data_IF_164666491302
#
_entry.id   IF_164666491302
#
_cell.length_a   1.000
_cell.length_b   1.000
_cell.length_c   1.000
_cell.angle_alpha   90.00
_cell.angle_beta   90.00
_cell.angle_gamma   90.00
#
_symmetry.space_group_name_H-M   'P 1'
#
loop_
_entity.id
_entity.type
_entity.pdbx_description
1 polymer ?
#
# COMPACT_ATOMS: atom_id res chain seq x y z
N UNK A 1 23.45 -29.05 -11.31
CA UNK A 1 21.72 -29.22 -11.41
C UNK A 1 21.68 -27.51 -10.19
N UNK A 2 21.20 -26.55 -11.91
CA UNK A 2 21.14 -24.74 -11.05
C UNK A 2 20.09 -24.65 -10.31
N UNK A 3 19.89 -24.44 -8.93
CA UNK A 3 18.92 -23.95 -8.15
C UNK A 3 18.66 -22.63 -9.06
N UNK A 4 17.68 -22.32 -9.89
CA UNK A 4 16.89 -21.29 -10.45
C UNK A 4 16.16 -20.16 -9.07
N UNK A 5 17.39 -19.42 -8.86
CA UNK A 5 16.57 -18.47 -7.82
C UNK A 5 16.48 -17.37 -9.05
N UNK A 6 14.58 -17.28 -8.57
CA UNK A 6 13.51 -16.14 -9.02
C UNK A 6 14.11 -15.01 -9.21
N UNK A 7 14.42 -14.12 -10.09
CA UNK A 7 14.46 -12.78 -9.79
C UNK A 7 13.42 -12.36 -9.86
N UNK A 8 12.75 -11.10 -9.18
CA UNK A 8 11.46 -10.71 -9.43
C UNK A 8 11.76 -9.87 -10.24
N UNK A 9 10.67 -10.16 -11.10
CA UNK A 9 10.51 -9.30 -12.33
C UNK A 9 9.66 -7.83 -11.95
N UNK A 10 10.06 -6.57 -11.66
CA UNK A 10 9.66 -5.10 -11.51
C UNK A 10 8.68 -5.01 -12.65
N UNK A 11 7.67 -5.56 -12.70
CA UNK A 11 6.52 -4.64 -13.98
C UNK A 11 6.01 -3.72 -13.41
N UNK A 12 6.89 -2.81 -14.54
CA UNK A 12 7.15 -1.55 -14.49
C UNK A 12 4.99 -1.29 -15.22
N UNK A 13 4.12 -0.95 -14.62
CA UNK A 13 2.57 -0.84 -14.84
C UNK A 13 1.87 -0.93 -13.76
N UNK A 14 2.20 -1.66 -12.67
CA UNK A 14 1.16 -2.07 -11.48
C UNK A 14 1.75 -1.33 -10.54
N UNK A 15 0.67 -1.13 -9.65
CA UNK A 15 0.79 -0.33 -8.46
C UNK A 15 1.86 -0.29 -7.58
N UNK A 16 2.73 0.53 -7.66
CA UNK A 16 3.94 -0.25 -6.31
C UNK A 16 3.09 -0.12 -4.77
N UNK A 17 3.16 -1.55 -4.34
CA UNK A 17 2.40 -1.74 -3.20
C UNK A 17 2.84 -0.83 -2.21
N UNK A 18 1.82 0.06 -1.28
CA UNK A 18 2.21 0.15 -0.71
C UNK A 18 3.20 -0.45 0.47
N UNK A 19 4.16 -0.06 1.09
CA UNK A 19 4.82 -0.48 1.97
C UNK A 19 5.42 0.12 3.28
N UNK A 20 5.29 -0.76 4.60
CA UNK A 20 5.25 -0.17 6.09
C UNK A 20 6.48 0.48 5.90
N UNK A 21 7.38 1.48 6.58
CA UNK A 21 8.32 2.07 6.48
C UNK A 21 8.95 1.46 8.07
N UNK A 22 8.24 1.04 8.92
CA UNK A 22 8.57 0.61 10.10
C UNK A 22 9.10 -1.05 9.96
N UNK A 23 8.25 -1.74 9.52
CA UNK A 23 8.62 -3.44 9.34
C UNK A 23 8.74 -3.82 7.94
N UNK A 24 8.71 -2.79 7.32
CA UNK A 24 8.90 -3.83 5.80
C UNK A 24 7.62 -4.68 5.31
N UNK A 25 6.88 -4.63 5.96
CA UNK A 25 5.15 -5.21 5.95
C UNK A 25 4.58 -4.70 4.48
N UNK A 26 3.54 -5.16 3.27
CA UNK A 26 2.74 -4.94 2.70
C UNK A 26 1.80 -5.70 2.97
N UNK A 27 1.12 -5.47 3.82
CA UNK A 27 -0.08 -6.15 4.37
C UNK A 27 -0.84 -4.99 5.41
N UNK A 28 -1.16 -4.39 4.59
CA UNK A 28 -2.69 -2.91 5.09
C UNK A 28 -3.98 -3.74 5.28
N UNK A 29 -4.61 -3.26 6.18
CA UNK A 29 -5.93 -3.25 6.53
C UNK A 29 -6.34 -1.77 6.65
N UNK A 30 -7.84 -1.52 5.89
CA UNK A 30 -8.24 -0.33 5.44
C UNK A 30 -9.25 -0.38 6.69
N UNK A 31 -8.64 1.13 7.74
CA UNK A 31 -9.54 1.35 8.67
C UNK A 31 -10.56 2.04 8.67
N UNK A 32 -10.61 3.06 8.00
CA UNK A 32 -11.88 4.13 7.03
C UNK A 32 -11.59 4.26 5.85
N UNK A 33 -12.53 4.71 4.78
CA UNK A 33 -12.81 5.60 3.87
C UNK A 33 -13.33 6.50 4.25
N UNK A 34 -13.01 7.73 3.79
CA UNK A 34 -14.08 9.58 3.79
C UNK A 34 -13.66 9.61 3.27
N UNK A 35 -14.92 10.05 2.22
CA UNK A 35 -14.97 10.95 0.71
C UNK A 35 -15.25 12.03 1.24
N UNK A 36 -14.34 12.85 1.00
CA UNK A 36 -14.60 14.67 1.08
C UNK A 36 -15.52 14.95 -0.05
N UNK A 37 -16.17 16.49 0.48
CA UNK A 37 -17.01 16.79 -0.73
C UNK A 37 -16.58 17.39 -2.05
N UNK A 38 -14.90 17.61 -1.77
CA UNK A 38 -13.73 17.78 -2.93
C UNK A 38 -13.91 16.95 -3.92
N UNK A 39 -14.35 15.74 -4.09
CA UNK A 39 -14.17 14.48 -4.43
C UNK A 39 -12.59 14.16 -4.30
N UNK A 40 -12.31 14.15 -3.46
CA UNK A 40 -10.85 13.75 -2.72
C UNK A 40 -11.42 12.60 -1.75
N UNK A 41 -11.07 11.05 -2.03
CA UNK A 41 -10.83 10.03 -1.28
C UNK A 41 -9.42 9.91 -0.07
N UNK A 42 -10.06 10.15 0.87
CA UNK A 42 -9.27 9.78 2.20
C UNK A 42 -9.62 8.38 2.45
N UNK A 43 -8.60 7.45 2.18
CA UNK A 43 -7.95 6.00 3.20
C UNK A 43 -6.77 6.23 4.14
N UNK A 44 -7.59 5.77 5.04
CA UNK A 44 -6.41 5.06 6.33
C UNK A 44 -6.62 3.67 6.45
N UNK A 45 -5.07 3.56 6.39
CA UNK A 45 -4.60 1.72 6.09
C UNK A 45 -3.81 2.23 7.11
N UNK A 46 -3.99 0.88 8.42
CA UNK A 46 -3.31 0.69 9.23
C UNK A 46 -2.31 -1.19 8.90
N UNK A 47 -1.09 -0.75 9.12
CA UNK A 47 -0.50 -2.56 8.72
C UNK A 47 -0.56 -2.77 9.70
N UNK A 48 -0.60 -4.52 9.70
CA UNK A 48 -1.14 -5.42 10.05
C UNK A 48 -0.39 -6.04 11.38
N UNK A 49 0.95 -5.58 11.03
CA UNK A 49 2.44 -6.45 11.56
C UNK A 49 2.69 -5.53 12.93
N UNK A 50 2.45 -3.81 12.27
CA UNK A 50 3.35 -2.88 13.45
C UNK A 50 2.27 -2.27 13.96
N UNK A 51 0.98 -1.92 13.44
CA UNK A 51 -0.28 -1.43 13.67
C UNK A 51 0.09 -0.03 13.16
N UNK A 52 1.17 0.44 12.29
CA UNK A 52 1.52 1.88 11.75
C UNK A 52 0.50 2.00 10.42
N UNK A 53 -0.35 3.52 10.75
CA UNK A 53 -0.91 3.95 10.27
C UNK A 53 -0.54 5.17 9.36
N UNK A 54 -1.06 4.83 7.77
CA UNK A 54 -0.36 5.38 6.56
C UNK A 54 -2.28 5.68 6.40
N UNK A 55 -2.01 7.27 5.51
CA UNK A 55 -3.33 7.98 5.67
C UNK A 55 -2.86 8.17 3.58
N UNK A 56 -3.77 7.53 2.70
CA UNK A 56 -3.64 7.45 1.25
C UNK A 56 -4.95 8.87 0.69
N UNK A 57 -4.14 9.98 -0.03
CA UNK A 57 -5.91 10.78 -0.08
C UNK A 57 -5.47 10.55 -1.67
N UNK A 58 -6.37 9.84 -2.49
CA UNK A 58 -6.73 9.44 -3.53
C UNK A 58 -7.81 10.90 -4.03
N UNK A 59 -6.53 12.43 -4.78
CA UNK A 59 -7.63 12.74 -5.43
C UNK A 59 -8.14 12.21 -6.43
N UNK A 60 -9.19 12.64 -7.42
CA UNK A 60 -9.92 12.20 -8.71
C UNK A 60 -9.62 13.58 -9.29
N UNK A 61 -8.48 13.93 -9.91
CA UNK A 61 -8.50 14.79 -10.77
C UNK A 61 -9.14 14.66 -12.33
#
# INVERSE_FOLDING_TARGET
MPRIKQRDEVVAGQKAGLVCRACGCQHFRVVYLKRLPNGVVMRLRECRHCGKRITTRESAS
#
